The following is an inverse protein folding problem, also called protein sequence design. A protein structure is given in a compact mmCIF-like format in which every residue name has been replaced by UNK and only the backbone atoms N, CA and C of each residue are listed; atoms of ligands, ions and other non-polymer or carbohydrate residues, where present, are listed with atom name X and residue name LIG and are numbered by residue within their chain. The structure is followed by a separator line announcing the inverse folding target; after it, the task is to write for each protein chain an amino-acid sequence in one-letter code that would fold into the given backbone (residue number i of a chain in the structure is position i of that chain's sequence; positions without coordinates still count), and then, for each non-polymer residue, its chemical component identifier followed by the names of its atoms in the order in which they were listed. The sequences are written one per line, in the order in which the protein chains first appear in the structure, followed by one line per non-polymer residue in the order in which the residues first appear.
data_IF_709247792347
#
_entry.id   IF_709247792347
#
_cell.length_a   1.000
_cell.length_b   1.000
_cell.length_c   1.000
_cell.angle_alpha   90.00
_cell.angle_beta   90.00
_cell.angle_gamma   90.00
#
_symmetry.space_group_name_H-M   'P 1'
#
loop_
_entity.id
_entity.type
_entity.pdbx_description
1 polymer ?
#
# COMPACT_ATOMS: atom_id res chain seq x y z
N UNK A 1 -12.95 -21.42 22.86
CA UNK A 1 -12.22 -21.64 21.49
C UNK A 1 -12.70 -20.46 20.21
N UNK A 2 -12.45 -19.46 20.28
CA UNK A 2 -12.82 -18.23 19.25
C UNK A 2 -12.98 -18.61 17.94
N UNK A 3 -13.78 -18.96 17.08
CA UNK A 3 -14.21 -18.97 15.70
C UNK A 3 -13.25 -17.79 15.07
N UNK A 4 -12.14 -18.17 14.39
CA UNK A 4 -11.72 -16.87 13.89
C UNK A 4 -12.87 -15.88 12.11
N UNK A 5 -13.19 -15.10 12.45
CA UNK A 5 -14.23 -14.57 11.82
C UNK A 5 -13.58 -14.76 10.52
N UNK A 6 -14.42 -14.78 9.21
CA UNK A 6 -13.81 -14.52 7.71
C UNK A 6 -13.64 -13.04 8.01
N UNK A 7 -12.44 -12.58 7.66
CA UNK A 7 -11.99 -11.11 7.26
C UNK A 7 -11.83 -10.32 5.90
N UNK A 8 -12.89 -9.55 5.70
CA UNK A 8 -13.03 -8.54 4.18
C UNK A 8 -11.65 -7.86 4.51
N UNK A 9 -10.79 -8.03 2.96
CA UNK A 9 -9.65 -7.38 3.18
C UNK A 9 -8.58 -7.75 3.28
N UNK A 10 -8.66 -9.45 3.67
CA UNK A 10 -7.73 -10.28 4.36
C UNK A 10 -7.27 -11.48 3.54
N UNK A 11 -6.13 -12.35 2.52
CA UNK A 11 -5.96 -13.46 2.34
C UNK A 11 -6.43 -14.31 3.80
N UNK A 12 -7.04 -15.18 3.58
CA UNK A 12 -6.96 -16.45 4.36
C UNK A 12 -6.64 -17.42 3.75
N UNK A 13 -6.95 -18.86 4.61
CA UNK A 13 -7.24 -20.46 4.25
C UNK A 13 -8.33 -20.84 4.68
N UNK A 14 -9.17 -20.86 3.48
CA UNK A 14 -10.40 -21.05 3.85
C UNK A 14 -11.29 -23.01 3.17
N UNK A 15 -11.85 -23.23 3.71
CA UNK A 15 -12.36 -24.71 3.51
C UNK A 15 -13.72 -24.52 2.95
N UNK A 16 -13.19 -25.58 1.86
CA UNK A 16 -14.44 -25.76 0.55
C UNK A 16 -15.41 -26.86 1.76
N UNK A 17 -16.68 -25.73 1.51
CA UNK A 17 -17.81 -26.51 2.23
C UNK A 17 -19.04 -27.04 1.47
N UNK A 18 -18.90 -26.39 0.32
CA UNK A 18 -20.10 -27.41 -0.49
C UNK A 18 -20.26 -26.73 -2.00
N UNK A 19 -20.50 -27.11 -2.91
CA UNK A 19 -20.61 -26.89 -4.46
C UNK A 19 -21.71 -26.37 -4.92
N UNK A 20 -21.93 -25.13 -5.91
CA UNK A 20 -23.11 -25.05 -5.98
C UNK A 20 -22.93 -24.34 -7.36
N UNK A 21 -24.24 -24.23 -8.65
CA UNK A 21 -23.73 -23.98 -10.20
C UNK A 21 -22.90 -22.61 -10.10
N UNK A 22 -23.30 -21.58 -9.29
CA UNK A 22 -21.84 -20.44 -9.46
C UNK A 22 -20.76 -20.86 -8.93
N UNK A 23 -20.70 -21.87 -8.66
CA UNK A 23 -18.79 -22.01 -7.67
C UNK A 23 -18.98 -22.71 -6.88
N UNK A 24 -18.00 -22.54 -5.49
CA UNK A 24 -17.75 -23.23 -4.16
C UNK A 24 -17.92 -21.69 -2.97
N UNK A 25 -18.54 -22.73 -2.49
CA UNK A 25 -18.64 -21.88 -0.55
C UNK A 25 -17.58 -22.35 0.30
N UNK A 26 -17.11 -21.04 0.68
CA UNK A 26 -15.50 -21.51 1.60
C UNK A 26 -16.01 -21.08 2.82
N UNK A 27 -15.76 -21.27 4.07
CA UNK A 27 -15.56 -21.30 5.25
C UNK A 27 -14.49 -21.72 5.99
N UNK A 28 -14.84 -21.34 7.69
CA UNK A 28 -13.62 -21.76 8.65
C UNK A 28 -14.36 -22.62 9.41
N UNK A 29 -13.70 -24.31 9.09
CA UNK A 29 -14.13 -25.15 10.29
C UNK A 29 -14.11 -26.52 9.38
N UNK A 30 -13.95 -27.35 10.78
CA UNK A 30 -14.24 -28.93 9.75
C UNK A 30 -15.23 -29.21 9.67
N UNK A 31 -15.72 -30.11 8.46
CA UNK A 31 -16.78 -30.47 8.35
C UNK A 31 -17.46 -31.67 9.60
N UNK A 32 -18.12 -30.95 10.54
CA UNK A 32 -18.65 -32.17 11.16
C UNK A 32 -20.08 -32.26 10.19
N UNK A 33 -20.18 -33.53 10.71
CA UNK A 33 -21.03 -34.05 9.52
C UNK A 33 -22.73 -33.49 10.26
N UNK A 34 -22.97 -32.28 10.28
CA UNK A 34 -24.41 -32.35 10.59
C UNK A 34 -24.48 -30.64 10.36
N UNK A 35 -25.43 -30.01 9.74
CA UNK A 35 -25.75 -28.38 8.92
C UNK A 35 -25.81 -27.48 9.98
N UNK A 36 -24.38 -27.24 9.99
CA UNK A 36 -24.33 -25.89 10.97
C UNK A 36 -22.97 -25.23 10.60
N UNK A 37 -23.08 -24.46 9.50
CA UNK A 37 -22.69 -23.66 8.67
C UNK A 37 -23.51 -22.71 8.28
N UNK A 38 -23.97 -21.66 9.12
CA UNK A 38 -25.26 -20.36 8.77
C UNK A 38 -25.05 -20.09 7.21
N UNK A 39 -25.99 -19.87 6.41
CA UNK A 39 -24.96 -19.12 4.84
C UNK A 39 -24.48 -18.00 5.62
N UNK A 40 -24.26 -17.66 6.80
CA UNK A 40 -23.91 -15.88 7.14
C UNK A 40 -22.38 -16.40 7.16
N UNK A 41 -21.72 -17.78 7.84
CA UNK A 41 -20.45 -17.64 7.92
C UNK A 41 -19.44 -18.25 6.26
N UNK A 42 -20.21 -18.24 5.24
CA UNK A 42 -18.68 -18.73 4.20
C UNK A 42 -19.42 -17.18 3.10
N UNK A 43 -18.76 -17.66 2.55
CA UNK A 43 -17.97 -17.11 1.31
C UNK A 43 -18.50 -18.05 -0.36
N UNK A 44 -19.02 -16.88 -1.21
CA UNK A 44 -18.56 -17.97 -2.53
C UNK A 44 -17.27 -17.58 -3.41
N UNK A 45 -16.66 -18.55 -3.43
CA UNK A 45 -15.81 -18.22 -4.73
C UNK A 45 -16.30 -19.12 -6.06
N UNK A 46 -16.30 -17.61 -7.03
CA UNK A 46 -16.81 -17.75 -8.28
C UNK A 46 -16.40 -19.29 -9.10
N UNK A 47 -17.35 -19.88 -9.94
CA UNK A 47 -17.04 -20.75 -10.62
C UNK A 47 -15.66 -20.99 -11.61
N UNK A 48 -15.24 -19.73 -12.26
CA UNK A 48 -14.46 -19.43 -13.20
C UNK A 48 -12.77 -19.60 -12.30
N UNK A 49 -13.20 -19.22 -11.19
CA UNK A 49 -12.01 -18.85 -10.60
C UNK A 49 -11.35 -20.32 -9.65
N UNK A 50 -12.73 -21.36 -9.69
CA UNK A 50 -11.99 -22.71 -8.75
C UNK A 50 -11.06 -23.68 -9.35
N UNK A 51 -10.14 -23.91 -8.88
CA UNK A 51 -9.19 -24.73 -9.59
C UNK A 51 -9.50 -25.98 -9.45
N UNK A 52 -9.19 -26.75 -10.81
CA UNK A 52 -9.50 -28.27 -11.43
C UNK A 52 -9.17 -29.33 -10.18
N UNK A 53 -10.19 -30.11 -10.31
CA UNK A 53 -9.60 -31.26 -9.08
C UNK A 53 -10.15 -30.80 -7.46
N UNK A 54 -10.73 -29.63 -7.22
CA UNK A 54 -10.92 -28.79 -5.98
C UNK A 54 -11.96 -29.73 -5.24
N UNK A 55 -11.90 -30.53 -3.99
CA UNK A 55 -13.14 -31.34 -3.52
C UNK A 55 -13.92 -30.38 -2.17
N UNK A 56 -15.03 -30.90 -1.67
CA UNK A 56 -15.46 -30.68 -0.54
C UNK A 56 -14.20 -31.23 0.70
N UNK A 57 -13.79 -30.09 1.63
CA UNK A 57 -13.35 -30.26 2.28
C UNK A 57 -11.61 -29.86 2.68
N UNK A 58 -11.48 -29.93 0.92
CA UNK A 58 -9.73 -28.95 0.35
C UNK A 58 -10.08 -27.88 1.16
N UNK A 59 -8.63 -27.49 1.72
CA UNK A 59 -8.43 -25.78 1.97
C UNK A 59 -7.84 -25.40 0.84
N UNK A 60 -8.17 -23.81 0.60
CA UNK A 60 -7.50 -23.04 -0.58
C UNK A 60 -7.47 -21.83 0.15
N UNK A 61 -5.99 -20.94 -0.19
CA UNK A 61 -5.67 -19.62 0.42
C UNK A 61 -6.53 -18.64 -1.06
N UNK A 62 -7.47 -17.15 -0.12
CA UNK A 62 -8.39 -16.91 -1.20
C UNK A 62 -8.26 -15.43 -0.25
N UNK A 63 -8.73 -14.02 -1.38
CA UNK A 63 -8.46 -12.91 -0.76
C UNK A 63 -10.22 -13.10 -0.56
N UNK A 64 -10.55 -12.19 0.62
CA UNK A 64 -11.76 -11.78 0.82
C UNK A 64 -12.57 -10.62 0.65
N UNK A 65 -13.55 -10.05 -0.56
CA UNK A 65 -14.03 -8.80 -0.57
C UNK A 65 -15.05 -8.78 -0.70
N UNK A 66 -16.11 -7.23 -1.08
CA UNK A 66 -17.15 -7.61 -1.57
C UNK A 66 -17.34 -6.92 -3.20
N UNK A 67 -18.40 -7.76 -3.57
CA UNK A 67 -18.34 -7.92 -5.06
C UNK A 67 -19.39 -6.21 -5.45
N UNK A 68 -20.23 -5.85 -6.41
CA UNK A 68 -21.10 -4.99 -6.51
C UNK A 68 -22.19 -4.55 -6.01
N UNK A 69 -22.97 -5.82 -4.89
CA UNK A 69 -23.81 -5.95 -4.43
C UNK A 69 -23.63 -5.90 -3.34
N UNK A 70 -22.46 -5.45 -3.02
CA UNK A 70 -21.64 -5.61 -1.35
C UNK A 70 -21.97 -6.73 -0.34
N UNK A 71 -22.07 -7.82 -1.61
CA UNK A 71 -22.22 -9.27 -0.64
C UNK A 71 -20.58 -9.93 -0.72
N UNK A 72 -20.39 -10.77 0.36
CA UNK A 72 -18.87 -10.54 0.72
C UNK A 72 -18.14 -12.20 -0.62
N UNK A 73 -16.96 -11.74 -0.99
CA UNK A 73 -16.74 -12.94 -2.14
C UNK A 73 -15.62 -13.30 -2.47
N UNK A 74 -15.26 -14.17 -2.71
CA UNK A 74 -13.92 -14.86 -2.06
C UNK A 74 -13.35 -14.85 -3.55
N UNK A 75 -11.51 -14.70 -4.11
CA UNK A 75 -10.80 -15.04 -5.11
C UNK A 75 -9.74 -15.55 -4.98
N UNK A 76 -9.09 -15.92 -5.95
CA UNK A 76 -7.81 -16.81 -5.94
C UNK A 76 -6.83 -15.77 -6.53
N UNK A 77 -6.87 -14.72 -6.71
CA UNK A 77 -6.59 -13.69 -7.36
C UNK A 77 -6.28 -12.58 -5.70
N UNK A 78 -4.92 -12.24 -6.16
CA UNK A 78 -4.17 -11.75 -4.81
C UNK A 78 -4.27 -9.58 -5.07
N UNK A 79 -4.64 -9.46 -4.66
CA UNK A 79 -4.49 -8.08 -4.89
C UNK A 79 -2.90 -7.21 -4.65
N UNK A 80 -2.64 -5.88 -4.77
CA UNK A 80 -1.24 -5.79 -4.55
C UNK A 80 -1.36 -5.29 -2.91
N UNK A 81 -2.43 -5.34 -2.32
CA UNK A 81 -2.22 -4.76 -1.07
C UNK A 81 -3.33 -4.98 -0.10
N UNK A 82 -3.67 -5.56 1.11
CA UNK A 82 -4.53 -5.93 2.26
C UNK A 82 -5.03 -4.63 2.56
N UNK A 83 -5.98 -4.44 3.54
CA UNK A 83 -6.50 -3.97 4.31
C UNK A 83 -5.50 -3.94 5.37
N UNK A 84 -5.16 -2.13 6.19
CA UNK A 84 -4.16 -1.69 7.03
C UNK A 84 -2.97 -1.57 6.14
N UNK A 85 -2.68 -2.21 5.01
CA UNK A 85 -1.39 -1.67 4.71
C UNK A 85 -0.86 -0.53 3.49
N UNK A 86 0.00 -0.54 3.28
CA UNK A 86 -0.22 0.83 2.29
C UNK A 86 0.61 0.36 0.83
N UNK A 87 0.24 0.54 -0.37
CA UNK A 87 0.52 0.56 -1.92
C UNK A 87 0.87 1.59 -2.71
N UNK A 88 1.40 1.84 -3.23
CA UNK A 88 1.58 2.74 -4.59
C UNK A 88 0.83 2.09 -6.02
N UNK A 89 0.26 2.72 -6.35
CA UNK A 89 -1.06 2.40 -7.05
C UNK A 89 -1.27 3.42 -8.37
N UNK A 90 -1.36 3.08 -9.40
CA UNK A 90 -2.13 3.87 -10.38
C UNK A 90 -3.79 4.21 -10.46
N UNK A 91 -3.74 5.38 -10.66
CA UNK A 91 -5.14 6.06 -11.48
C UNK A 91 -5.28 5.27 -12.30
N UNK A 92 -6.50 4.41 -13.03
CA UNK A 92 -7.23 3.96 -13.47
C UNK A 92 -8.25 5.09 -14.04
N UNK A 93 -9.14 5.46 -13.68
CA UNK A 93 -10.49 6.69 -13.65
C UNK A 93 -10.74 7.77 -12.38
N UNK A 94 -10.70 8.78 -12.90
CA UNK A 94 -11.44 9.63 -12.09
C UNK A 94 -13.39 10.14 -12.43
N UNK A 95 -13.70 10.14 -11.66
CA UNK A 95 -15.36 10.28 -11.61
C UNK A 95 -16.13 11.18 -11.18
N UNK A 96 -17.40 11.65 -10.95
CA UNK A 96 -17.47 12.52 -9.80
C UNK A 96 -18.05 12.03 -8.61
N UNK A 97 -17.93 10.92 -8.11
CA UNK A 97 -17.83 10.03 -6.67
C UNK A 97 -16.60 10.71 -6.71
N UNK A 98 -15.38 9.74 -7.13
CA UNK A 98 -14.02 9.74 -6.94
C UNK A 98 -13.14 9.13 -7.53
N UNK A 99 -11.89 8.69 -7.47
CA UNK A 99 -11.13 8.04 -8.46
C UNK A 99 -11.30 6.68 -8.12
N UNK A 100 -10.72 5.10 -8.88
CA UNK A 100 -10.72 4.08 -9.13
C UNK A 100 -9.53 3.83 -9.52
N UNK A 101 -8.89 3.21 -8.49
CA UNK A 101 -7.12 2.73 -8.48
C UNK A 101 -7.31 1.27 -9.12
N UNK A 102 -5.87 0.77 -9.82
CA UNK A 102 -5.44 -0.37 -9.85
C UNK A 102 -4.74 -0.69 -8.54
N UNK A 103 -5.14 -1.80 -8.36
CA UNK A 103 -4.85 -2.77 -6.81
C UNK A 103 -4.54 -4.00 -7.21
N UNK A 104 -4.59 -4.52 -8.75
CA UNK A 104 -4.74 -6.00 -9.09
C UNK A 104 -5.77 -6.97 -9.18
N UNK A 105 -6.63 -6.87 -8.63
CA UNK A 105 -8.24 -7.24 -9.01
C UNK A 105 -9.36 -6.65 -9.86
N UNK A 106 -10.23 -7.54 -11.03
CA UNK A 106 -10.98 -6.84 -11.78
C UNK A 106 -11.75 -5.55 -11.39
N UNK A 107 -12.34 -5.69 -10.27
CA UNK A 107 -12.53 -4.36 -9.52
C UNK A 107 -11.75 -3.56 -8.88
N UNK A 108 -12.02 -2.46 -9.24
CA UNK A 108 -10.85 -1.33 -9.09
C UNK A 108 -10.59 -0.91 -8.08
N UNK A 109 -10.25 -0.18 -7.09
CA UNK A 109 -10.06 0.32 -5.35
C UNK A 109 -10.73 1.43 -5.45
N UNK A 110 -11.36 1.68 -5.05
CA UNK A 110 -12.75 3.42 -4.88
C UNK A 110 -11.23 3.98 -3.88
N UNK A 111 -10.97 5.61 -4.05
CA UNK A 111 -10.63 6.11 -4.02
C UNK A 111 -11.47 7.38 -3.25
N UNK A 112 -12.41 7.56 -2.37
CA UNK A 112 -13.32 8.78 -1.84
C UNK A 112 -12.91 9.98 -2.39
N UNK A 113 -13.49 11.22 -2.99
CA UNK A 113 -12.66 12.54 -2.54
C UNK A 113 -12.60 13.20 -1.27
N UNK A 114 -13.57 12.42 -0.24
CA UNK A 114 -13.11 13.15 1.49
C UNK A 114 -11.99 12.48 1.30
N UNK A 115 -11.40 11.38 1.30
CA UNK A 115 -9.90 10.72 1.57
C UNK A 115 -8.94 11.00 0.49
N UNK A 116 -8.78 12.36 -0.44
CA UNK A 116 -7.87 12.46 -1.21
C UNK A 116 -7.25 13.62 -0.50
N UNK A 117 -5.92 14.02 -0.46
CA UNK A 117 -4.97 15.22 -0.08
C UNK A 117 -5.34 16.08 -0.68
N UNK A 118 -5.81 15.76 -2.63
CA UNK A 118 -5.28 16.58 -3.21
C UNK A 118 -5.84 16.29 -4.73
N UNK A 119 -6.56 16.55 -5.81
CA UNK A 119 -7.37 16.38 -6.52
C UNK A 119 -6.25 15.54 -7.35
N UNK A 120 -6.84 14.19 -8.16
CA UNK A 120 -6.02 13.48 -8.68
C UNK A 120 -6.31 13.64 -10.48
N UNK A 121 -5.43 12.80 -11.30
CA UNK A 121 -5.80 12.51 -12.92
C UNK A 121 -5.57 10.81 -12.61
N UNK A 122 -6.15 10.10 -13.85
CA UNK A 122 -5.80 9.10 -14.40
C UNK A 122 -4.49 8.90 -14.94
N UNK A 123 -4.06 7.97 -15.26
CA UNK A 123 -2.48 7.95 -14.97
C UNK A 123 -1.11 7.89 -13.97
N UNK A 124 -2.31 9.08 -13.13
CA UNK A 124 -1.15 9.32 -11.91
C UNK A 124 -0.87 7.83 -10.99
N UNK A 125 0.26 8.16 -10.29
CA UNK A 125 0.57 7.24 -9.43
C UNK A 125 0.60 8.02 -8.24
N UNK A 126 -0.06 7.04 -6.89
CA UNK A 126 -0.04 7.86 -5.34
C UNK A 126 0.08 6.56 -4.39
N UNK A 127 0.95 7.22 -3.87
CA UNK A 127 0.65 6.08 -2.09
C UNK A 127 -0.25 6.40 -1.79
N UNK A 128 -1.03 5.39 -1.17
CA UNK A 128 -2.24 5.46 -0.47
C UNK A 128 -2.43 3.83 0.45
N UNK A 129 -2.93 4.62 1.63
CA UNK A 129 -3.65 3.27 2.47
C UNK A 129 -4.96 2.58 2.23
N UNK A 130 -5.11 1.25 2.40
CA UNK A 130 -5.94 0.92 2.32
C UNK A 130 -6.71 0.52 3.81
N UNK A 131 -8.17 0.63 3.79
CA UNK A 131 -8.75 0.86 4.84
C UNK A 131 -10.25 -0.01 4.76
N UNK A 132 -11.13 -0.52 5.50
CA UNK A 132 -12.31 -0.65 5.32
C UNK A 132 -13.52 0.59 5.85
N UNK A 133 -14.28 1.18 4.81
CA UNK A 133 -15.17 2.08 5.35
C UNK A 133 -16.17 1.59 6.10
N UNK A 134 -17.06 3.00 6.81
CA UNK A 134 -17.98 2.73 7.20
C UNK A 134 -19.04 1.69 6.97
N UNK A 135 -19.31 1.69 5.86
CA UNK A 135 -20.13 -0.05 5.18
C UNK A 135 -19.26 -0.89 4.95
N UNK A 136 -17.85 -1.28 5.63
CA UNK A 136 -17.50 -2.44 5.43
C UNK A 136 -16.94 -2.68 4.01
N UNK A 137 -16.92 -1.49 3.35
CA UNK A 137 -16.20 -1.81 1.58
C UNK A 137 -14.89 -1.66 1.55
N UNK A 138 -13.60 -2.41 1.27
CA UNK A 138 -12.67 -1.68 1.09
C UNK A 138 -12.24 -0.33 0.51
N UNK A 139 -11.47 0.54 0.87
CA UNK A 139 -11.44 1.81 0.08
C UNK A 139 -10.07 2.38 0.21
N UNK A 140 -9.39 3.16 -1.00
CA UNK A 140 -8.17 3.83 -0.19
C UNK A 140 -8.00 5.34 -0.01
N UNK A 141 -7.29 5.70 0.74
CA UNK A 141 -7.06 6.81 1.63
C UNK A 141 -5.59 7.74 0.96
N UNK A 142 -5.68 8.74 0.50
CA UNK A 142 -4.15 8.92 -0.12
C UNK A 142 -3.64 10.17 1.93
N UNK A 143 -4.30 10.57 2.57
CA UNK A 143 -4.68 10.70 3.94
C UNK A 143 -4.15 10.20 4.91
N UNK A 144 -2.12 10.09 4.90
CA UNK A 144 -1.28 9.14 5.49
C UNK A 144 -1.26 9.74 6.35
N UNK A 145 -0.95 11.03 6.73
CA UNK A 145 -0.48 11.56 8.29
C UNK A 145 -0.87 10.60 9.27
N UNK A 146 -0.59 10.33 10.10
CA UNK A 146 -1.04 9.93 11.31
C UNK A 146 -1.11 8.35 11.43
N UNK A 147 -0.66 7.75 10.13
CA UNK A 147 -1.08 6.17 10.02
C UNK A 147 0.92 5.93 9.74
N UNK A 148 1.74 6.74 9.01
CA UNK A 148 3.11 6.58 8.82
C UNK A 148 3.89 6.47 10.46
N UNK A 149 4.29 5.87 10.58
CA UNK A 149 5.36 4.94 11.43
C UNK A 149 6.73 6.20 11.88
N UNK A 150 6.85 6.33 13.12
CA UNK A 150 8.26 6.95 13.39
C UNK A 150 9.16 5.82 12.94
N UNK A 151 10.35 6.45 12.49
CA UNK A 151 11.84 5.20 12.88
C UNK A 151 12.30 5.05 13.80
N UNK A 152 12.56 3.88 14.07
CA UNK A 152 13.55 3.58 15.79
C UNK A 152 14.45 4.27 16.25
N UNK A 153 14.75 4.79 16.91
CA UNK A 153 15.92 5.73 17.40
C UNK A 153 17.13 4.00 16.77
N UNK A 154 18.34 4.49 16.76
CA UNK A 154 19.47 4.28 16.86
C UNK A 154 19.96 2.77 17.38
N UNK A 155 19.29 3.99 18.59
CA UNK A 155 19.58 2.75 19.85
C UNK A 155 18.67 1.09 20.20
N UNK A 156 17.33 1.14 19.18
CA UNK A 156 16.27 -0.14 19.92
C UNK A 156 16.99 -1.04 18.87
N UNK A 157 17.65 -1.37 17.85
CA UNK A 157 17.53 -2.69 16.85
C UNK A 157 18.52 -2.06 15.47
N UNK A 158 19.72 -2.33 15.66
CA UNK A 158 21.10 -1.89 14.73
C UNK A 158 20.73 -2.07 13.52
N UNK A 159 19.63 -2.95 13.01
CA UNK A 159 19.93 -3.62 11.68
C UNK A 159 18.19 -3.36 10.60
N UNK A 160 17.42 -2.46 11.53
CA UNK A 160 16.26 -1.77 10.63
C UNK A 160 16.48 -0.09 10.97
N UNK A 161 16.76 0.02 11.72
CA UNK A 161 16.97 1.62 11.61
C UNK A 161 17.46 2.58 10.76
N UNK A 162 16.90 4.00 10.57
CA UNK A 162 17.80 4.61 9.61
C UNK A 162 18.56 5.25 10.20
N UNK A 163 19.60 5.93 9.34
CA UNK A 163 20.79 6.58 9.87
C UNK A 163 21.04 7.64 8.95
N UNK A 164 21.41 8.76 10.02
CA UNK A 164 22.44 9.94 9.18
C UNK A 164 22.75 9.37 7.90
N UNK A 165 22.75 9.80 6.66
CA UNK A 165 23.63 9.63 5.60
C UNK A 165 22.78 8.01 4.72
N UNK A 166 21.82 7.54 5.13
CA UNK A 166 20.99 6.65 4.69
C UNK A 166 20.65 7.12 3.01
N UNK A 167 20.42 6.06 2.48
CA UNK A 167 19.70 6.18 1.19
C UNK A 167 18.34 6.41 1.49
N UNK A 168 17.43 6.81 0.97
CA UNK A 168 15.85 6.15 0.78
C UNK A 168 15.16 6.26 -0.55
N UNK A 169 14.33 5.85 -0.42
CA UNK A 169 13.26 6.06 -1.59
C UNK A 169 11.72 6.42 -0.71
N UNK A 170 11.04 7.10 -1.85
CA UNK A 170 10.04 7.57 -1.20
C UNK A 170 8.49 8.21 -2.40
N UNK A 171 7.56 7.99 -1.54
CA UNK A 171 6.37 8.73 -2.70
C UNK A 171 6.22 9.98 -1.57
N UNK A 172 6.18 11.55 -2.52
CA UNK A 172 5.32 12.55 -2.40
C UNK A 172 3.58 12.15 -1.57
N UNK A 173 3.31 12.46 -0.80
CA UNK A 173 1.60 12.46 0.10
C UNK A 173 1.12 13.72 -0.05
N UNK A 174 1.86 14.33 0.24
CA UNK A 174 1.42 15.92 0.88
C UNK A 174 2.21 16.88 0.28
N UNK A 175 1.87 17.99 -0.19
CA UNK A 175 2.88 19.36 -0.32
C UNK A 175 2.25 20.61 0.51
N UNK A 176 2.91 21.59 1.58
CA UNK A 176 2.75 22.48 1.89
C UNK A 176 4.03 23.45 1.51
N UNK A 177 4.06 24.39 1.20
CA UNK A 177 4.67 25.85 0.34
C UNK A 177 4.96 26.19 2.20
N UNK A 178 4.66 26.27 3.21
CA UNK A 178 5.42 27.14 4.14
C UNK A 178 6.50 25.82 5.11
N UNK A 179 5.68 24.24 5.11
CA UNK A 179 6.51 23.48 5.86
C UNK A 179 7.85 22.66 5.26
N UNK A 180 7.33 22.64 3.88
CA UNK A 180 8.07 21.88 2.94
C UNK A 180 6.93 20.47 2.43
N UNK A 181 8.02 19.25 1.72
CA UNK A 181 7.12 18.20 1.15
C UNK A 181 7.37 16.89 2.06
N UNK A 182 6.26 16.63 2.17
CA UNK A 182 6.00 15.39 2.83
C UNK A 182 6.10 14.01 2.17
N UNK A 183 6.83 13.14 2.58
CA UNK A 183 6.82 11.81 1.98
C UNK A 183 6.82 10.60 2.97
N UNK A 184 6.22 9.80 2.04
CA UNK A 184 6.00 8.22 2.69
C UNK A 184 7.52 8.21 2.41
N UNK A 185 8.37 7.44 3.22
CA UNK A 185 9.14 6.70 3.17
C UNK A 185 9.49 5.11 3.23
N UNK A 186 9.60 4.34 1.96
CA UNK A 186 9.80 3.32 2.13
C UNK A 186 10.63 2.39 3.26
N UNK A 187 10.49 0.99 3.87
CA UNK A 187 11.64 0.67 4.26
C UNK A 187 12.83 0.65 3.26
N UNK A 188 14.00 0.62 4.29
CA UNK A 188 15.18 0.88 3.68
C UNK A 188 15.37 -0.49 2.60
N UNK A 189 16.00 -0.33 1.89
CA UNK A 189 16.17 -0.81 0.22
C UNK A 189 14.96 -1.41 -0.31
N UNK A 190 13.91 -1.16 0.12
CA UNK A 190 12.87 -1.04 -0.85
C UNK A 190 12.07 0.10 -1.70
N UNK A 191 12.46 -0.33 -2.96
CA UNK A 191 12.25 0.85 -3.91
C UNK A 191 10.33 0.85 -4.28
N UNK A 192 10.10 2.27 -4.63
CA UNK A 192 8.88 2.99 -4.92
C UNK A 192 8.61 2.39 -6.21
N UNK A 193 7.62 1.29 -6.54
CA UNK A 193 7.04 0.43 -7.90
C UNK A 193 5.63 0.53 -7.20
N UNK A 194 4.87 1.29 -8.79
CA UNK A 194 3.26 0.24 -8.71
C UNK A 194 3.18 -0.62 -8.81
N UNK A 195 1.99 -0.95 -8.08
CA UNK A 195 1.49 -2.68 -7.50
C UNK A 195 2.25 -2.73 -6.74
N UNK A 196 3.43 -1.63 -5.97
CA UNK A 196 3.93 -2.49 -4.60
C UNK A 196 3.58 -2.31 -3.25
N UNK A 197 3.33 -3.12 -2.41
CA UNK A 197 2.53 -3.26 -1.06
C UNK A 197 3.59 -2.80 -0.15
N UNK A 198 3.60 -1.88 1.10
CA UNK A 198 4.53 -1.69 1.98
C UNK A 198 3.35 -1.98 3.50
N UNK A 199 4.28 -3.11 4.17
CA UNK A 199 3.41 -3.25 5.64
C UNK A 199 3.34 -1.82 6.53
N UNK A 200 4.85 -1.30 6.32
CA UNK A 200 5.32 0.18 7.00
C UNK A 200 5.78 1.38 6.31
N UNK A 201 5.27 2.37 6.45
CA UNK A 201 6.32 3.50 5.76
C UNK A 201 6.30 4.49 6.73
N UNK A 202 7.42 4.81 6.81
CA UNK A 202 8.27 6.24 7.73
C UNK A 202 8.09 7.66 7.13
N UNK A 203 7.41 8.57 8.28
CA UNK A 203 7.40 9.64 7.94
C UNK A 203 8.79 10.85 7.99
N UNK A 204 8.89 10.80 6.18
CA UNK A 204 9.29 12.04 5.82
C UNK A 204 9.16 13.49 5.61
N UNK A 205 10.16 14.17 5.76
CA UNK A 205 10.12 15.37 5.93
C UNK A 205 11.11 16.29 4.66
N UNK A 206 10.96 16.54 3.39
CA UNK A 206 11.71 16.83 2.68
C UNK A 206 11.75 19.15 2.47
N UNK A 207 12.36 19.89 3.69
CA UNK A 207 12.32 21.27 4.40
C UNK A 207 12.24 22.09 3.03
N UNK A 208 11.97 23.62 3.07
CA UNK A 208 11.69 24.13 1.57
C UNK A 208 13.16 24.53 1.11
N UNK A 209 14.28 24.53 1.84
CA UNK A 209 15.40 24.63 1.82
C UNK A 209 16.65 23.43 0.86
N UNK A 210 15.56 22.52 0.34
CA UNK A 210 15.89 21.47 -0.55
C UNK A 210 14.99 20.77 -1.29
N UNK A 211 13.57 21.69 -1.75
CA UNK A 211 12.65 21.60 -2.51
C UNK A 211 13.46 22.33 -3.76
N UNK A 212 13.81 22.39 -4.50
CA UNK A 212 14.32 22.51 -5.66
C UNK A 212 13.69 22.61 -7.11
N UNK A 213 12.25 21.90 -7.44
CA UNK A 213 11.35 22.08 -8.24
C UNK A 213 10.18 21.55 -7.17
N UNK A 214 9.27 21.52 -8.64
CA UNK A 214 7.68 21.40 -8.09
C UNK A 214 7.28 20.19 -7.58
N UNK A 215 6.96 19.78 -6.68
CA UNK A 215 6.53 18.46 -6.50
C UNK A 215 4.69 18.35 -6.12
N UNK A 216 4.36 17.03 -6.96
CA UNK A 216 3.01 16.81 -6.67
C UNK A 216 3.06 15.80 -6.33
N UNK A 217 1.50 15.36 -5.10
CA UNK A 217 1.12 14.25 -5.28
C UNK A 217 1.32 12.47 -6.08
N UNK A 218 1.81 11.81 -4.87
CA UNK A 218 2.51 10.31 -5.80
C UNK A 218 4.08 10.73 -6.45
N UNK A 219 4.21 11.80 -6.50
CA UNK A 219 5.73 11.81 -7.14
C UNK A 219 7.04 10.86 -6.84
N UNK A 220 7.34 10.04 -7.43
CA UNK A 220 8.57 9.29 -6.11
C UNK A 220 9.85 9.97 -6.00
N UNK A 221 10.43 9.82 -5.20
CA UNK A 221 11.47 10.72 -4.54
C UNK A 221 12.74 10.32 -3.84
N UNK A 222 13.75 10.17 -4.31
CA UNK A 222 15.05 9.64 -3.81
C UNK A 222 16.28 10.33 -3.27
N UNK A 223 16.93 9.91 -2.69
CA UNK A 223 18.10 11.52 -1.42
C UNK A 223 18.38 10.33 -0.62
N UNK A 224 19.17 11.48 0.41
CA UNK A 224 19.72 10.72 1.57
C UNK A 224 18.55 11.31 2.87
N UNK A 225 18.73 10.32 3.91
CA UNK A 225 18.94 10.98 5.11
C UNK A 225 19.49 12.23 6.28
N UNK A 226 19.04 13.21 6.05
CA UNK A 226 19.94 14.03 6.79
C UNK A 226 19.51 13.86 8.06
N UNK A 227 18.86 13.66 8.47
CA UNK A 227 18.52 13.32 10.16
C UNK A 227 17.68 13.03 10.68
N UNK A 228 17.59 11.73 11.48
CA UNK A 228 16.27 11.18 12.41
C UNK A 228 16.60 12.21 13.63
N UNK A 229 15.26 12.40 13.58
CA UNK A 229 14.87 13.19 14.74
C UNK A 229 15.00 12.40 16.16
N UNK A 230 14.30 13.27 17.24
CA UNK A 230 14.59 13.05 18.11
C UNK A 230 12.56 12.03 18.89
N UNK A 231 11.78 12.63 17.35
CA UNK A 231 10.12 12.13 17.73
C UNK A 231 10.14 11.03 16.48
N UNK A 232 11.33 10.34 15.98
CA UNK A 232 11.45 9.51 15.04
C UNK A 232 10.69 9.65 13.30
N UNK A 233 10.76 11.07 13.47
CA UNK A 233 10.48 11.81 11.79
C UNK A 233 11.99 11.77 11.47
N UNK A 234 11.84 11.64 10.03
CA UNK A 234 13.11 11.79 8.64
C UNK A 234 13.31 13.22 8.17
N UNK A 235 14.22 13.96 8.57
CA UNK A 235 14.52 15.20 7.84
C UNK A 235 15.33 14.60 6.64
N UNK A 236 15.06 14.92 5.27
CA UNK A 236 15.69 14.34 4.18
C UNK A 236 16.08 15.35 3.52
N UNK A 237 17.40 14.99 2.27
CA UNK A 237 17.75 15.58 1.77
C UNK A 237 18.20 15.00 0.07
N UNK A 238 17.94 16.19 -0.94
CA UNK A 238 18.29 15.80 -2.33
C UNK A 238 19.46 16.10 -2.90
N UNK A 239 20.05 16.72 -2.17
CA UNK A 239 22.26 17.00 -2.53
C UNK A 239 22.70 16.27 -2.71
N UNK A 240 23.11 15.46 -3.30
CA UNK A 240 24.29 14.78 -3.84
C UNK A 240 25.13 14.77 -2.44
N UNK A 241 26.00 14.13 -1.99
CA UNK A 241 27.52 14.62 -1.27
C UNK A 241 28.18 15.05 -1.37
N UNK A 242 28.96 16.45 -1.14
CA UNK A 242 30.04 17.40 -1.36
C UNK A 242 30.76 16.77 -2.12
N UNK A 243 31.60 15.56 -1.68
CA UNK A 243 32.17 14.97 -2.18
C UNK A 243 32.34 14.28 -3.36
N UNK A 244 30.87 13.72 -4.12
CA UNK A 244 30.86 13.13 -5.12
C UNK A 244 30.84 14.32 -5.75
N UNK A 245 30.37 15.86 -5.62
CA UNK A 245 30.35 17.35 -6.59
C UNK A 245 31.18 17.27 -6.82
N UNK A 246 32.17 17.18 -6.12
CA UNK A 246 34.18 17.66 -6.25
C UNK A 246 34.44 16.72 -7.47
N UNK A 247 34.12 15.86 -7.39
CA UNK A 247 34.92 14.33 -8.63
C UNK A 247 34.09 14.92 -9.81
N UNK A 248 32.75 15.25 -10.01
CA UNK A 248 32.25 15.47 -11.20
C UNK A 248 32.11 16.88 -11.66
N UNK A 249 32.47 17.85 -10.91
CA UNK A 249 33.29 18.91 -11.19
C UNK A 249 34.48 19.44 -11.42
N UNK A 250 35.54 18.31 -10.88
CA UNK A 250 36.22 18.32 -11.37
C UNK A 250 37.04 17.30 -12.93
N UNK A 251 35.84 16.90 -13.05
CA UNK A 251 35.79 16.45 -14.48
C UNK A 251 35.50 17.08 -15.25
N UNK A 252 34.73 17.75 -15.01
CA UNK A 252 34.00 18.93 -16.25
C UNK A 252 34.97 19.64 -16.00
N UNK A 253 35.77 20.37 -15.36
CA UNK A 253 36.74 21.25 -15.36
C UNK A 253 38.20 20.92 -16.27
N UNK A 254 38.60 19.57 -15.92
CA UNK A 254 39.44 19.20 -16.88
C UNK A 254 39.50 18.67 -18.16
N UNK A 255 37.78 18.02 -18.82
CA UNK A 255 37.21 18.31 -19.89
C UNK A 255 37.13 19.56 -20.60
N UNK A 256 37.08 20.60 -20.07
CA UNK A 256 36.82 22.01 -20.47
C UNK A 256 38.53 22.43 -20.85
N UNK A 257 39.25 21.93 -20.55
CA UNK A 257 41.14 22.73 -20.52
C UNK A 257 41.28 21.98 -21.62
N UNK A 258 41.43 20.81 -21.83
CA UNK A 258 41.41 19.92 -23.56
C UNK A 258 40.58 20.26 -24.69
#
# INVERSE_FOLDING_TARGET
MTMKEIQIGKTGTLTVLRTSEHGVYLGKGERTGRETGSEAESVLLPKGQVPEGLKIGDEIPVFVYRDSEDRPIATVKRPYAEVGEFAYLTVKAVTKLGAFLDWGLEKDLFLPYKEMEEPVKSGQNLMVRLYLDKSGRISASTKLYGHLSEAESPAAEPSSAFRKEDAFDGAVYRVNPEVGVFIAVSPKGEPIEAGRAFGKLFFGLLPPSEVFQKYRLGDKVSGRIMRVRTDGKLDLSLRKRAFLQLDSDGEKILNKIR
#
